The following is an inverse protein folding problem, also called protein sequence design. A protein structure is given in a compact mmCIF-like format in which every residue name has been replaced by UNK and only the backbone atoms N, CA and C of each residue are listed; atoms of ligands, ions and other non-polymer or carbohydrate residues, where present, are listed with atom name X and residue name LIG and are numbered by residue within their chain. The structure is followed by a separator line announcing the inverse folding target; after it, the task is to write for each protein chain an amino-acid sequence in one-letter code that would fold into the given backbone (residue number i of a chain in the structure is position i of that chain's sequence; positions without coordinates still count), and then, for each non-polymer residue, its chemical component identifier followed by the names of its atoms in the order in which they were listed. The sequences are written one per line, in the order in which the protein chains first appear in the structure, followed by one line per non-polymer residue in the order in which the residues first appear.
data_IF_699743283431
#
_entry.id   IF_699743283431
#
_cell.length_a   1.000
_cell.length_b   1.000
_cell.length_c   1.000
_cell.angle_alpha   90.00
_cell.angle_beta   90.00
_cell.angle_gamma   90.00
#
_symmetry.space_group_name_H-M   'P 1'
#
loop_
_entity.id
_entity.type
_entity.pdbx_description
1 polymer ?
#
# COMPACT_ATOMS: atom_id res chain seq x y z
N UNK A 1 27.87 10.96 -3.16
CA UNK A 1 26.78 11.16 -4.18
C UNK A 1 25.87 12.40 -3.43
N UNK A 2 25.71 13.40 -4.15
CA UNK A 2 25.10 14.71 -3.15
C UNK A 2 23.43 13.92 -3.46
N UNK A 3 22.86 14.97 -2.43
CA UNK A 3 20.90 14.57 -2.90
C UNK A 3 20.90 15.65 -3.87
N UNK A 4 21.70 16.54 -4.39
CA UNK A 4 20.66 17.08 -5.69
C UNK A 4 20.96 16.31 -6.67
N UNK A 5 21.78 15.31 -6.88
CA UNK A 5 21.99 14.22 -7.74
C UNK A 5 20.46 12.95 -7.46
N UNK A 6 20.32 12.62 -6.48
CA UNK A 6 18.98 11.80 -6.19
C UNK A 6 17.57 12.73 -6.66
N UNK A 7 17.03 14.04 -6.29
CA UNK A 7 16.10 15.10 -6.72
C UNK A 7 16.39 14.67 -7.77
N UNK A 8 17.23 15.22 -8.99
CA UNK A 8 17.06 14.63 -10.61
C UNK A 8 16.74 13.79 -10.64
N UNK A 9 17.36 12.46 -10.06
CA UNK A 9 16.56 11.64 -10.68
C UNK A 9 15.23 11.03 -10.85
N UNK A 10 14.96 11.32 -9.15
CA UNK A 10 13.77 11.28 -8.61
C UNK A 10 12.48 12.35 -9.74
N UNK A 11 13.11 13.68 -9.77
CA UNK A 11 12.10 14.52 -11.03
C UNK A 11 11.80 13.89 -12.31
N UNK A 12 13.24 12.95 -13.25
CA UNK A 12 13.26 12.55 -13.85
C UNK A 12 11.97 11.49 -14.31
N UNK A 13 12.54 10.32 -13.01
CA UNK A 13 11.57 9.13 -13.19
C UNK A 13 9.92 10.14 -12.96
N UNK A 14 9.46 10.98 -12.14
CA UNK A 14 7.95 11.48 -12.49
C UNK A 14 8.10 12.05 -13.57
N UNK A 15 8.62 13.06 -13.95
CA UNK A 15 8.63 12.88 -15.08
C UNK A 15 7.94 12.11 -16.86
N UNK A 16 8.89 10.92 -16.41
CA UNK A 16 8.95 9.38 -17.43
C UNK A 16 7.32 8.40 -17.04
N UNK A 17 7.00 8.92 -15.38
CA UNK A 17 6.10 8.10 -15.46
C UNK A 17 4.41 8.72 -15.88
N UNK A 18 4.43 10.20 -15.86
CA UNK A 18 3.40 11.44 -16.11
C UNK A 18 3.25 11.19 -17.81
N UNK A 19 4.26 11.51 -18.57
CA UNK A 19 4.33 11.05 -19.64
C UNK A 19 3.92 9.57 -20.40
N UNK A 20 4.41 8.41 -19.50
CA UNK A 20 3.57 6.93 -19.80
C UNK A 20 2.29 6.79 -19.72
N UNK A 21 2.09 7.32 -18.49
CA UNK A 21 0.41 7.14 -18.03
C UNK A 21 -0.77 8.09 -19.02
N UNK A 22 -0.09 9.45 -19.44
CA UNK A 22 -1.16 10.27 -20.64
C UNK A 22 -0.56 9.48 -21.80
N UNK A 23 0.67 8.80 -22.22
CA UNK A 23 0.46 8.42 -23.06
C UNK A 23 -0.69 7.07 -23.45
N UNK A 24 -0.61 6.32 -22.27
CA UNK A 24 -1.59 5.30 -21.91
C UNK A 24 -3.19 5.44 -22.31
N UNK A 25 -3.62 6.92 -21.66
CA UNK A 25 -4.69 7.49 -21.83
C UNK A 25 -4.97 7.57 -23.11
N UNK A 26 -4.39 7.91 -23.80
CA UNK A 26 -4.30 8.73 -25.22
C UNK A 26 -3.96 7.34 -25.95
N UNK A 27 -3.62 6.70 -26.08
CA UNK A 27 -3.47 5.28 -26.74
C UNK A 27 -5.09 4.86 -26.37
N UNK A 28 -5.39 4.51 -25.42
CA UNK A 28 -6.67 3.93 -24.86
C UNK A 28 -8.34 4.70 -25.84
N UNK A 29 -8.04 5.97 -25.93
CA UNK A 29 -8.82 7.11 -26.16
C UNK A 29 -8.80 6.60 -27.60
N UNK A 30 -7.86 6.16 -28.59
CA UNK A 30 -7.34 6.19 -29.84
C UNK A 30 -7.79 4.77 -30.14
N UNK A 31 -7.59 3.46 -29.80
CA UNK A 31 -7.33 2.44 -29.66
C UNK A 31 -6.23 1.61 -30.34
N UNK A 32 -5.25 2.65 -30.05
CA UNK A 32 -3.40 2.62 -30.23
C UNK A 32 -3.27 1.24 -29.64
N UNK A 33 -3.28 0.12 -29.65
CA UNK A 33 -2.75 -1.17 -28.75
C UNK A 33 -1.15 -1.05 -28.39
N UNK A 34 -0.71 -1.02 -29.39
CA UNK A 34 1.23 -0.84 -29.26
C UNK A 34 1.47 0.72 -28.37
N UNK A 35 1.41 1.38 -28.55
CA UNK A 35 1.31 2.64 -27.33
C UNK A 35 0.95 1.82 -26.27
N UNK A 36 -0.66 1.80 -26.19
CA UNK A 36 -0.71 0.98 -24.15
C UNK A 36 0.27 -0.51 -23.90
N UNK A 37 0.48 -1.10 -24.63
CA UNK A 37 1.76 -2.12 -24.59
C UNK A 37 2.51 -1.92 -23.93
N UNK A 38 3.51 -0.57 -25.21
CA UNK A 38 4.53 -0.09 -24.20
C UNK A 38 4.88 0.45 -22.95
N UNK A 39 3.62 1.64 -23.00
CA UNK A 39 3.30 2.42 -22.01
C UNK A 39 2.46 2.25 -20.29
N UNK A 40 1.90 1.06 -20.29
CA UNK A 40 0.67 0.62 -19.30
C UNK A 40 1.57 0.31 -18.00
N UNK A 41 2.51 -0.75 -17.99
CA UNK A 41 3.15 -1.39 -17.21
C UNK A 41 4.50 -0.01 -16.67
N UNK A 42 4.41 0.77 -17.21
CA UNK A 42 5.74 1.92 -17.10
C UNK A 42 5.63 2.15 -15.72
N UNK A 43 4.15 3.03 -15.36
CA UNK A 43 4.86 3.64 -14.59
C UNK A 43 4.59 3.14 -12.97
N UNK A 44 3.74 1.72 -12.84
CA UNK A 44 4.03 1.36 -11.97
C UNK A 44 5.45 0.74 -11.61
N UNK A 45 6.28 0.31 -12.82
CA UNK A 45 7.12 -0.61 -12.85
C UNK A 45 8.56 0.46 -12.47
N UNK A 46 8.17 1.61 -12.52
CA UNK A 46 9.00 3.00 -12.42
C UNK A 46 8.70 3.43 -10.66
N UNK A 47 8.00 2.10 -10.06
CA UNK A 47 7.94 2.97 -8.62
C UNK A 47 8.93 1.62 -8.31
N UNK A 48 9.37 0.66 -7.68
CA UNK A 48 10.25 -0.02 -7.58
C UNK A 48 11.62 0.87 -7.44
N UNK A 49 12.28 1.29 -8.64
CA UNK A 49 13.49 2.12 -8.11
C UNK A 49 13.26 3.19 -7.20
N UNK A 50 12.33 3.88 -7.27
CA UNK A 50 11.75 4.86 -6.59
C UNK A 50 11.49 4.42 -5.10
N UNK A 51 11.28 3.31 -4.38
CA UNK A 51 11.05 2.38 -2.97
C UNK A 51 12.69 2.00 -2.79
N UNK A 52 12.97 1.20 -3.76
CA UNK A 52 14.19 0.38 -3.39
C UNK A 52 15.51 1.52 -3.16
N UNK A 53 15.65 2.26 -4.16
CA UNK A 53 17.22 3.24 -4.13
C UNK A 53 17.07 4.53 -3.46
N UNK A 54 15.52 5.19 -4.78
CA UNK A 54 16.03 6.88 -4.95
C UNK A 54 15.29 8.02 -3.62
N UNK A 55 14.24 6.67 -3.13
CA UNK A 55 13.70 7.60 -1.83
C UNK A 55 14.77 7.07 -0.68
N UNK A 56 15.19 6.20 -0.13
CA UNK A 56 15.89 5.72 0.92
C UNK A 56 16.96 6.62 0.73
N UNK A 57 18.01 6.88 -0.26
CA UNK A 57 19.40 7.58 -0.46
C UNK A 57 19.13 9.22 -0.79
N UNK A 58 17.46 9.74 -1.26
CA UNK A 58 17.17 10.88 -1.11
C UNK A 58 17.27 11.71 0.31
N UNK A 59 16.60 10.93 1.28
CA UNK A 59 15.77 11.33 2.38
C UNK A 59 17.40 11.18 3.72
N UNK A 60 18.07 10.10 3.41
CA UNK A 60 19.27 9.59 4.08
C UNK A 60 19.18 9.34 5.37
N UNK A 61 18.12 9.38 5.63
CA UNK A 61 17.31 8.52 7.78
C UNK A 61 18.47 7.95 7.77
N UNK A 62 18.79 7.82 9.03
CA UNK A 62 18.69 6.81 10.30
C UNK A 62 17.99 5.50 10.31
N UNK A 63 16.94 5.43 9.98
CA UNK A 63 15.32 4.72 10.31
C UNK A 63 15.19 4.62 8.48
N UNK A 64 14.81 3.70 8.41
CA UNK A 64 14.30 2.84 7.31
C UNK A 64 12.98 2.32 7.18
N UNK A 65 12.18 1.59 5.93
CA UNK A 65 11.70 0.46 6.21
C UNK A 65 12.40 -1.04 6.42
N UNK A 66 11.34 -1.74 7.39
CA UNK A 66 11.99 -3.06 7.10
C UNK A 66 12.10 -4.42 6.13
N UNK A 67 12.87 -4.61 5.71
CA UNK A 67 13.24 -5.59 4.35
C UNK A 67 12.39 -6.18 4.28
N UNK A 68 11.86 -7.12 4.76
CA UNK A 68 10.87 -7.60 4.73
C UNK A 68 9.59 -6.86 4.21
N UNK A 69 8.89 -5.52 4.35
CA UNK A 69 8.24 -4.71 4.21
C UNK A 69 8.27 -4.26 2.63
N UNK A 70 9.95 -3.73 2.31
CA UNK A 70 9.97 -3.95 1.30
C UNK A 70 9.76 -4.16 0.01
N UNK A 71 10.15 -5.54 0.14
CA UNK A 71 10.33 -6.94 -0.60
C UNK A 71 8.98 -7.34 -1.21
N UNK A 72 8.10 -7.10 0.24
CA UNK A 72 6.50 -7.51 -0.23
C UNK A 72 6.28 -6.21 -1.07
N UNK A 73 6.37 -5.15 -0.68
CA UNK A 73 6.21 -4.01 -1.27
C UNK A 73 6.65 -3.90 -3.16
N UNK A 74 8.10 -4.71 -3.12
CA UNK A 74 8.61 -4.72 -4.56
C UNK A 74 7.88 -5.95 -5.21
N UNK A 75 7.98 -6.90 -4.81
CA UNK A 75 7.17 -8.05 -5.70
C UNK A 75 5.63 -7.64 -5.82
N UNK A 76 4.97 -6.96 -4.79
CA UNK A 76 3.64 -6.22 -5.25
C UNK A 76 3.26 -5.69 -6.62
N UNK A 77 4.86 -4.26 -6.99
CA UNK A 77 4.56 -3.90 -7.82
C UNK A 77 5.19 -4.45 -9.15
N UNK A 78 5.68 -5.25 -8.72
CA UNK A 78 6.61 -6.09 -10.23
C UNK A 78 5.44 -7.29 -10.66
N UNK A 79 4.37 -7.80 -9.90
CA UNK A 79 3.73 -8.64 -10.45
C UNK A 79 2.08 -7.70 -11.11
N UNK A 80 2.13 -6.52 -10.17
CA UNK A 80 0.89 -5.47 -11.12
C UNK A 80 1.47 -4.92 -12.21
N UNK A 81 3.08 -4.60 -12.34
CA UNK A 81 3.68 -4.41 -13.87
C UNK A 81 2.88 -5.30 -14.67
N UNK A 82 3.58 -6.49 -14.41
CA UNK A 82 3.52 -7.88 -15.15
C UNK A 82 2.13 -7.71 -15.61
N UNK A 83 1.25 -7.95 -14.78
CA UNK A 83 -0.33 -7.67 -14.85
C UNK A 83 -0.74 -6.84 -15.89
N UNK A 84 -0.38 -5.78 -15.50
CA UNK A 84 -1.07 -4.79 -17.05
C UNK A 84 -0.27 -5.10 -18.01
N UNK A 85 0.93 -5.57 -18.31
CA UNK A 85 1.13 -6.46 -19.60
C UNK A 85 0.04 -7.59 -19.95
N UNK A 86 -0.24 -8.32 -19.58
CA UNK A 86 -1.35 -9.77 -19.67
C UNK A 86 -2.42 -8.86 -20.12
N UNK A 87 -3.24 -7.79 -19.08
CA UNK A 87 -4.37 -7.40 -19.49
C UNK A 87 -4.35 -6.28 -21.17
N UNK A 88 -3.61 -5.84 -21.62
CA UNK A 88 -3.41 -5.05 -23.27
C UNK A 88 -3.16 -6.58 -24.19
N UNK A 89 -2.90 -7.55 -23.85
CA UNK A 89 -2.81 -8.66 -24.57
C UNK A 89 -4.28 -9.01 -24.81
N UNK A 90 -5.05 -8.42 -24.93
CA UNK A 90 -6.63 -8.62 -24.77
C UNK A 90 -7.52 -9.75 -25.81
N UNK A 91 -6.58 -9.56 -26.46
CA UNK A 91 -7.09 -10.42 -27.74
C UNK A 91 -7.47 -12.04 -26.83
N UNK A 92 -6.57 -12.91 -25.82
CA UNK A 92 -6.52 -13.98 -25.27
C UNK A 92 -7.12 -13.81 -23.86
N UNK A 93 -8.28 -14.74 -23.98
CA UNK A 93 -9.41 -14.79 -22.01
C UNK A 93 -7.92 -15.50 -21.57
N UNK A 94 -7.02 -16.30 -21.80
CA UNK A 94 -5.90 -16.45 -20.92
C UNK A 94 -5.45 -15.72 -20.00
N UNK A 95 -4.73 -14.78 -21.29
CA UNK A 95 -3.88 -13.74 -20.83
C UNK A 95 -4.26 -13.03 -19.62
N UNK A 96 -5.49 -12.37 -20.00
CA UNK A 96 -6.62 -11.44 -18.91
C UNK A 96 -6.98 -12.37 -17.65
N UNK A 97 -6.71 -13.34 -17.70
CA UNK A 97 -6.92 -14.84 -16.29
C UNK A 97 -5.78 -14.45 -15.55
N UNK A 98 -4.21 -14.34 -16.62
CA UNK A 98 -3.44 -14.46 -15.76
C UNK A 98 -2.91 -13.30 -15.16
N UNK A 99 -3.53 -11.94 -16.09
CA UNK A 99 -3.02 -10.62 -15.37
C UNK A 99 -3.65 -10.55 -13.93
N UNK A 100 -5.23 -11.30 -14.13
CA UNK A 100 -5.87 -10.52 -13.13
C UNK A 100 -5.63 -11.74 -11.58
N UNK A 101 -5.33 -12.47 -11.86
CA UNK A 101 -4.02 -13.80 -10.90
C UNK A 101 -2.84 -12.81 -10.45
N UNK A 102 -2.32 -12.17 -10.83
CA UNK A 102 -0.83 -11.46 -11.01
C UNK A 102 -1.59 -10.35 -9.98
N UNK A 103 -2.00 -9.67 -10.25
CA UNK A 103 -3.09 -8.21 -9.47
C UNK A 103 -3.65 -8.91 -8.29
N UNK A 104 -3.63 -9.65 -8.08
CA UNK A 104 -4.74 -10.43 -6.90
C UNK A 104 -3.11 -11.05 -6.30
N UNK A 105 -2.28 -11.29 -6.69
CA UNK A 105 -0.68 -11.76 -6.04
C UNK A 105 -0.09 -10.98 -5.74
N UNK A 106 -0.51 -9.71 -6.16
CA UNK A 106 0.48 -8.21 -6.02
C UNK A 106 -0.60 -7.27 -4.70
N UNK A 107 -2.02 -7.33 -4.70
CA UNK A 107 -2.66 -7.43 -3.57
C UNK A 107 -2.41 -7.92 -2.09
N UNK A 108 -1.88 -9.12 -2.32
CA UNK A 108 -2.19 -10.27 -1.40
C UNK A 108 -0.12 -9.76 -0.43
N UNK A 109 0.34 -9.90 -1.41
CA UNK A 109 1.90 -9.05 -0.98
C UNK A 109 1.58 -7.26 -0.18
N UNK A 110 0.67 -6.73 -0.61
CA UNK A 110 0.69 -5.45 -0.14
C UNK A 110 -0.17 -5.60 1.59
N UNK A 111 -0.71 -6.74 1.43
CA UNK A 111 -2.02 -7.32 2.89
C UNK A 111 -1.02 -7.72 3.80
N UNK A 112 0.14 -8.17 3.40
CA UNK A 112 0.76 -9.23 3.89
C UNK A 112 2.47 -7.86 4.78
N UNK A 113 2.71 -6.66 3.79
CA UNK A 113 3.66 -5.93 4.19
C UNK A 113 3.26 -4.85 5.56
N UNK A 114 1.44 -4.49 5.34
CA UNK A 114 1.36 -3.69 5.60
C UNK A 114 0.06 -4.19 7.07
N UNK A 115 0.21 -5.35 7.51
CA UNK A 115 -0.65 -6.34 8.56
C UNK A 115 0.03 -5.77 9.64
N UNK A 116 -1.11 -5.58 10.41
CA UNK A 116 -0.90 -4.47 11.71
C UNK A 116 -0.49 -5.79 12.77
N UNK A 117 0.71 -5.82 13.16
CA UNK A 117 0.89 -7.01 14.03
C UNK A 117 0.56 -6.71 15.39
N UNK A 118 0.26 -6.12 16.21
CA UNK A 118 -0.61 -5.73 17.25
C UNK A 118 -2.29 -5.71 17.27
N UNK A 119 -2.56 -7.50 17.46
CA UNK A 119 -3.38 -8.07 17.30
C UNK A 119 -4.69 -7.74 17.80
N UNK A 120 -4.66 -7.62 18.91
CA UNK A 120 -6.36 -7.41 19.93
C UNK A 120 -7.44 -6.26 19.03
N UNK A 121 -6.61 -4.93 19.80
CA UNK A 121 -7.54 -3.78 19.50
C UNK A 121 -7.78 -3.72 18.06
N UNK A 122 -7.20 -4.16 16.94
CA UNK A 122 -6.49 -3.80 15.62
C UNK A 122 -7.54 -4.92 14.50
N UNK A 123 -7.70 -5.98 14.99
CA UNK A 123 -8.65 -7.25 14.56
C UNK A 123 -10.05 -6.03 14.48
N UNK A 124 -10.30 -5.56 15.21
CA UNK A 124 -11.87 -5.51 15.15
C UNK A 124 -11.92 -4.34 13.89
N UNK A 125 -10.98 -3.08 13.81
CA UNK A 125 -10.69 -2.35 12.90
C UNK A 125 -10.64 -2.69 11.63
N UNK A 126 -9.89 -3.92 11.09
CA UNK A 126 -9.69 -4.31 10.09
C UNK A 126 -10.77 -5.17 10.51
N UNK A 127 -11.69 -6.42 10.91
CA UNK A 127 -12.73 -6.59 10.32
C UNK A 127 -13.76 -5.93 9.75
N UNK A 128 -14.16 -4.94 11.29
CA UNK A 128 -15.47 -3.95 10.55
C UNK A 128 -15.09 -3.37 9.07
N UNK A 129 -13.55 -3.01 9.11
CA UNK A 129 -12.89 -2.18 7.71
C UNK A 129 -13.19 -3.23 6.19
N UNK A 130 -13.24 -4.54 6.97
CA UNK A 130 -13.30 -5.33 5.85
C UNK A 130 -14.92 -5.53 5.47
N UNK A 131 -15.46 -5.97 6.75
CA UNK A 131 -17.04 -6.22 6.45
C UNK A 131 -17.51 -4.86 5.36
N UNK A 132 -17.15 -3.56 5.74
CA UNK A 132 -18.06 -2.43 5.42
C UNK A 132 -17.79 -2.60 3.72
N UNK A 133 -16.44 -2.50 3.35
CA UNK A 133 -15.88 -3.14 2.43
C UNK A 133 -16.97 -3.67 1.17
N UNK A 134 -16.97 -5.18 2.22
CA UNK A 134 -16.85 -6.09 1.06
C UNK A 134 -18.69 -6.26 0.99
N UNK A 135 -19.47 -5.48 2.08
CA UNK A 135 -20.93 -5.61 1.88
C UNK A 135 -21.15 -4.24 0.95
N UNK A 136 -20.01 -2.81 0.79
CA UNK A 136 -20.45 -1.91 -0.09
C UNK A 136 -19.78 -3.11 -2.08
N UNK A 137 -19.69 -3.47 -2.19
CA UNK A 137 -18.88 -4.72 -3.13
C UNK A 137 -20.07 -5.64 -3.44
N UNK A 138 -20.78 -6.00 -2.33
CA UNK A 138 -21.74 -6.94 -2.54
C UNK A 138 -23.25 -6.11 -3.26
N UNK A 139 -23.30 -4.99 -2.35
CA UNK A 139 -24.15 -4.48 -3.24
C UNK A 139 -24.04 -3.52 -4.95
N UNK A 140 -22.27 -3.03 -4.93
CA UNK A 140 -22.19 -2.77 -6.08
C UNK A 140 -22.62 -4.12 -7.26
N UNK A 141 -21.79 -4.98 -6.84
CA UNK A 141 -22.27 -6.22 -7.35
C UNK A 141 -23.83 -7.09 -7.60
N UNK A 142 -24.44 -6.80 -6.86
CA UNK A 142 -25.79 -7.09 -7.38
C UNK A 142 -26.96 -5.40 -8.41
N UNK A 143 -26.11 -4.59 -8.12
CA UNK A 143 -26.72 -3.74 -8.95
C UNK A 143 -26.29 -4.13 -10.40
N UNK A 144 -24.97 -4.14 -10.21
CA UNK A 144 -24.28 -4.54 -12.21
C UNK A 144 -24.71 -5.94 -12.49
N UNK A 145 -25.21 -6.68 -11.80
CA UNK A 145 -25.25 -8.08 -12.28
C UNK A 145 -26.62 -8.72 -12.24
N UNK A 146 -27.62 -8.55 -12.90
CA UNK A 146 -29.23 -8.62 -12.78
C UNK A 146 -29.06 -10.21 -13.64
N UNK A 147 -28.39 -11.25 -13.88
CA UNK A 147 -28.78 -12.32 -14.52
C UNK A 147 -27.54 -12.91 -13.85
N UNK A 148 -27.49 -12.91 -12.62
CA UNK A 148 -26.28 -13.87 -12.04
C UNK A 148 -25.64 -15.58 -12.34
N UNK A 149 -27.28 -15.84 -12.81
CA UNK A 149 -27.43 -17.67 -13.08
C UNK A 149 -26.32 -18.13 -14.29
N UNK A 150 -25.86 -16.94 -15.66
CA UNK A 150 -25.00 -17.06 -15.95
C UNK A 150 -23.74 -17.21 -15.92
N UNK A 151 -23.40 -16.19 -15.14
CA UNK A 151 -21.68 -16.37 -14.58
C UNK A 151 -21.40 -16.23 -13.52
N UNK A 152 -21.74 -17.62 -12.87
CA UNK A 152 -21.84 -17.95 -11.78
C UNK A 152 -20.47 -17.88 -11.19
N UNK A 153 -19.75 -18.66 -12.07
CA UNK A 153 -17.78 -18.93 -11.68
C UNK A 153 -16.64 -17.48 -11.78
N UNK A 154 -17.61 -16.37 -12.53
CA UNK A 154 -17.20 -15.33 -12.84
C UNK A 154 -17.37 -14.66 -11.74
N UNK A 155 -18.82 -14.44 -11.20
CA UNK A 155 -18.63 -13.94 -9.76
C UNK A 155 -18.41 -14.27 -8.87
N UNK A 156 -18.49 -15.60 -8.67
CA UNK A 156 -16.85 -15.98 -7.18
C UNK A 156 -15.69 -15.52 -7.73
N UNK A 157 -15.00 -15.34 -8.77
CA UNK A 157 -14.08 -14.89 -9.13
C UNK A 157 -13.40 -13.16 -8.89
N UNK A 158 -15.13 -12.41 -9.54
CA UNK A 158 -15.19 -11.04 -8.84
C UNK A 158 -15.29 -10.12 -7.42
N UNK A 159 -16.31 -11.69 -6.45
CA UNK A 159 -16.02 -11.36 -4.82
C UNK A 159 -14.82 -11.91 -4.84
N UNK A 160 -14.25 -12.72 -4.53
CA UNK A 160 -12.99 -13.15 -4.01
C UNK A 160 -11.46 -12.11 -4.25
N UNK A 161 -11.90 -11.46 -5.72
CA UNK A 161 -10.87 -10.38 -6.03
C UNK A 161 -11.49 -8.71 -5.26
N UNK A 162 -12.04 -9.07 -5.09
CA UNK A 162 -12.84 -7.51 -4.04
C UNK A 162 -12.67 -8.04 -2.35
N UNK A 163 -12.56 -9.20 -2.33
CA UNK A 163 -12.61 -9.60 -0.84
C UNK A 163 -11.12 -9.28 -0.64
N UNK A 164 -10.01 -9.69 -1.41
CA UNK A 164 -8.57 -9.35 -1.34
C UNK A 164 -7.85 -7.83 -0.75
N UNK A 165 -8.89 -6.80 -1.68
CA UNK A 165 -8.58 -5.84 -2.25
C UNK A 165 -9.39 -5.12 -0.65
N UNK A 166 -10.30 -5.99 -0.02
CA UNK A 166 -11.29 -4.90 1.18
C UNK A 166 -9.99 -5.16 2.18
N UNK A 167 -9.57 -6.50 2.20
CA UNK A 167 -8.20 -7.04 3.08
C UNK A 167 -6.81 -5.92 2.94
N UNK A 168 -6.82 -5.52 1.78
CA UNK A 168 -5.95 -4.75 1.28
C UNK A 168 -5.88 -3.16 1.83
N UNK A 169 -7.10 -2.56 1.76
CA UNK A 169 -7.60 -1.25 2.18
C UNK A 169 -7.86 -1.24 3.30
N UNK A 170 -8.54 -2.51 4.37
CA UNK A 170 -8.15 -2.07 5.88
C UNK A 170 -6.66 -2.67 6.35
N UNK A 171 -5.80 -3.25 5.75
CA UNK A 171 -4.12 -3.37 6.43
C UNK A 171 -3.92 -2.02 6.49
N UNK A 172 -4.14 -0.99 5.38
CA UNK A 172 -3.45 0.29 5.64
C UNK A 172 -4.43 1.42 6.49
N UNK A 173 -5.79 0.98 6.47
CA UNK A 173 -6.25 1.67 7.56
C UNK A 173 -6.01 1.35 8.68
N UNK A 174 -6.02 0.29 9.42
CA UNK A 174 -5.97 -0.35 10.60
C UNK A 174 -4.66 -0.21 11.02
N UNK A 175 -3.49 0.61 10.50
CA UNK A 175 -2.20 0.95 11.00
C UNK A 175 -2.32 1.60 11.94
N UNK A 176 -1.19 1.05 13.08
CA UNK A 176 -0.75 1.75 14.53
C UNK A 176 -0.50 3.04 14.04
N UNK A 177 -1.02 3.91 14.60
CA UNK A 177 -0.38 5.60 15.46
C UNK A 177 0.88 4.97 16.11
N UNK A 178 1.73 5.24 15.96
CA UNK A 178 3.02 5.08 16.25
C UNK A 178 4.30 5.82 16.58
N UNK A 179 5.43 6.46 17.06
CA UNK A 179 6.07 7.49 17.48
C UNK A 179 7.05 7.33 15.82
N UNK A 180 7.64 5.54 15.77
CA UNK A 180 7.95 5.44 14.70
C UNK A 180 7.59 5.38 13.22
N UNK A 181 6.22 6.00 12.76
CA UNK A 181 5.63 6.10 11.77
C UNK A 181 5.01 7.55 11.21
N UNK A 182 5.38 8.01 10.76
CA UNK A 182 4.60 9.08 10.07
C UNK A 182 2.83 9.26 9.98
N UNK A 183 2.60 9.65 10.15
CA UNK A 183 0.57 9.70 10.50
C UNK A 183 0.19 10.15 9.01
N UNK A 184 1.37 10.91 7.95
CA UNK A 184 0.77 11.51 6.41
C UNK A 184 0.79 10.48 5.49
N UNK A 185 2.44 10.17 5.72
CA UNK A 185 2.38 8.91 5.04
C UNK A 185 1.71 7.73 5.29
N UNK A 186 1.03 7.04 6.08
CA UNK A 186 -0.01 6.11 6.52
C UNK A 186 -1.29 6.32 5.56
N UNK A 187 -1.93 7.91 6.15
CA UNK A 187 -2.71 8.40 5.39
C UNK A 187 -3.00 8.30 3.95
N UNK A 188 -1.65 8.62 3.56
CA UNK A 188 -1.45 8.51 1.81
C UNK A 188 -1.59 6.87 1.64
N UNK A 189 -0.97 6.42 2.18
CA UNK A 189 -1.39 4.71 1.70
C UNK A 189 -3.09 4.26 1.90
N UNK A 190 -3.24 4.68 2.97
CA UNK A 190 -4.77 4.73 2.88
C UNK A 190 -5.84 4.84 1.88
N UNK A 191 -5.73 6.35 1.90
CA UNK A 191 -6.03 6.86 0.28
C UNK A 191 -6.08 6.24 -0.35
N UNK A 192 -4.55 5.40 -1.35
CA UNK A 192 -3.98 4.32 -2.10
C UNK A 192 -4.58 3.15 -2.43
N UNK A 193 -4.63 2.74 -1.36
CA UNK A 193 -5.48 1.32 -1.61
C UNK A 193 -7.13 1.79 -1.98
N UNK A 194 -7.80 2.38 -1.02
CA UNK A 194 -9.09 3.19 -1.71
C UNK A 194 -9.15 3.18 -3.13
N UNK A 195 -8.01 4.54 -3.21
CA UNK A 195 -8.13 4.62 -5.19
C UNK A 195 -8.14 3.58 -6.07
N UNK A 196 -7.57 2.45 -5.49
CA UNK A 196 -6.89 1.32 -6.24
C UNK A 196 -8.55 0.19 -6.50
N UNK A 197 -9.03 0.43 -5.37
CA UNK A 197 -10.49 -0.37 -4.91
C UNK A 197 -11.43 0.03 -6.00
N UNK A 198 -10.99 1.67 -5.70
CA UNK A 198 -12.54 2.55 -6.50
C UNK A 198 -12.01 2.06 -8.19
N UNK A 199 -11.00 1.94 -8.64
CA UNK A 199 -10.52 1.89 -9.86
C UNK A 199 -10.80 0.49 -10.72
N UNK A 200 -10.80 -0.35 -9.51
CA UNK A 200 -11.26 -1.86 -9.99
C UNK A 200 -12.53 -2.23 -10.11
N UNK A 201 -13.22 -1.31 -8.86
CA UNK A 201 -15.10 -1.24 -8.72
C UNK A 201 -15.53 -0.75 -10.27
N UNK A 202 -14.22 0.34 -11.00
CA UNK A 202 -15.22 1.09 -12.09
C UNK A 202 -15.00 0.23 -13.23
N UNK A 203 -13.40 -0.64 -12.83
CA UNK A 203 -13.33 -1.55 -13.75
C UNK A 203 -14.37 -2.70 -14.49
N UNK A 204 -14.88 -3.00 -13.14
CA UNK A 204 -15.47 -4.31 -13.00
C UNK A 204 -16.82 -3.58 -13.57
N UNK A 205 -17.57 -2.74 -13.22
CA UNK A 205 -18.26 -1.68 -13.64
C UNK A 205 -18.78 -1.90 -15.02
N UNK A 206 -17.62 -1.31 -15.71
CA UNK A 206 -17.39 -0.96 -17.19
C UNK A 206 -17.67 -1.84 -17.62
N UNK A 207 -16.95 -3.37 -17.51
CA UNK A 207 -16.93 -4.62 -18.46
C UNK A 207 -18.40 -5.41 -18.33
N UNK A 208 -18.88 -4.97 -16.94
CA UNK A 208 -20.16 -5.57 -17.31
C UNK A 208 -21.19 -4.66 -18.05
N UNK A 209 -21.56 -3.77 -18.13
CA UNK A 209 -21.60 -3.28 -19.06
C UNK A 209 -21.59 -3.08 -20.40
N UNK A 210 -20.20 -3.47 -20.76
CA UNK A 210 -19.87 -3.74 -22.09
C UNK A 210 -20.68 -5.26 -22.28
N UNK A 211 -20.55 -5.94 -21.81
CA UNK A 211 -21.60 -7.27 -21.75
C UNK A 211 -22.70 -7.29 -21.77
N UNK A 212 -23.36 -6.14 -21.34
CA UNK A 212 -25.03 -6.28 -21.35
C UNK A 212 -24.90 -5.28 -22.96
N UNK A 213 -24.55 -4.57 -23.77
CA UNK A 213 -24.31 -3.85 -24.84
C UNK A 213 -24.98 -2.96 -24.39
N UNK A 214 -24.61 -2.39 -22.95
CA UNK A 214 -24.99 -0.64 -22.49
C UNK A 214 -23.79 0.29 -23.08
N UNK A 215 -24.53 1.64 -22.96
CA UNK A 215 -23.45 2.70 -23.53
C UNK A 215 -22.47 2.78 -22.09
N UNK A 216 -21.33 3.20 -22.68
CA UNK A 216 -20.23 3.41 -22.25
C UNK A 216 -19.85 4.32 -21.26
N UNK A 217 -19.63 4.36 -19.68
CA UNK A 217 -18.88 5.60 -19.16
C UNK A 217 -18.45 6.88 -19.68
N UNK A 218 -18.78 7.35 -19.87
CA UNK A 218 -17.81 8.81 -20.63
C UNK A 218 -16.45 8.95 -19.85
N UNK A 219 -15.34 8.38 -20.99
CA UNK A 219 -13.82 8.57 -20.30
C UNK A 219 -13.63 7.83 -18.94
N UNK A 220 -14.29 6.87 -18.62
CA UNK A 220 -14.05 5.38 -17.84
C UNK A 220 -13.04 5.43 -17.69
N UNK A 221 -11.73 5.12 -19.25
CA UNK A 221 -10.87 4.87 -18.99
C UNK A 221 -9.76 6.08 -18.59
N UNK A 222 -9.72 6.57 -18.50
CA UNK A 222 -8.72 7.83 -18.16
C UNK A 222 -9.39 7.62 -16.08
N UNK A 223 -10.42 7.73 -16.04
CA UNK A 223 -11.10 7.52 -14.58
C UNK A 223 -10.17 6.84 -14.35
N UNK A 224 -10.62 5.06 -14.80
CA UNK A 224 -10.15 4.08 -13.88
C UNK A 224 -8.24 4.12 -14.13
N UNK A 225 -7.41 4.62 -15.02
CA UNK A 225 -5.86 4.86 -15.07
C UNK A 225 -5.28 5.50 -14.31
N UNK A 226 -6.13 6.86 -14.32
CA UNK A 226 -5.97 8.06 -13.37
C UNK A 226 -5.56 7.25 -11.58
N UNK A 227 -6.97 6.78 -11.28
CA UNK A 227 -7.09 6.13 -10.00
C UNK A 227 -6.16 5.28 -9.34
N UNK A 228 -5.97 4.02 -10.89
CA UNK A 228 -4.96 3.25 -10.55
C UNK A 228 -4.10 3.37 -10.31
N UNK A 229 -3.09 4.79 -11.13
CA UNK A 229 -1.25 5.10 -11.34
C UNK A 229 -1.86 5.37 -9.91
N UNK A 230 -2.62 6.65 -9.63
CA UNK A 230 -2.44 7.53 -8.60
C UNK A 230 -2.31 6.38 -7.08
N UNK A 231 -3.30 6.04 -6.89
CA UNK A 231 -3.30 4.46 -5.78
C UNK A 231 -1.74 3.92 -5.73
N UNK A 232 -1.02 3.30 -6.75
CA UNK A 232 0.08 2.67 -6.63
C UNK A 232 1.13 3.58 -6.56
N UNK A 233 1.19 4.77 -6.22
CA UNK A 233 1.90 5.95 -6.52
C UNK A 233 2.17 5.85 -4.94
N UNK A 234 0.63 6.09 -4.18
CA UNK A 234 0.42 6.74 -2.45
C UNK A 234 0.92 5.30 -2.11
N UNK A 235 0.57 4.57 -2.29
CA UNK A 235 0.59 2.85 -1.33
C UNK A 235 2.26 3.08 -1.39
N UNK A 236 3.38 3.37 -2.62
CA UNK A 236 4.80 3.05 -2.88
C UNK A 236 5.38 3.96 -1.89
N UNK A 237 4.63 5.59 -1.76
CA UNK A 237 4.75 6.14 -1.19
C UNK A 237 4.50 6.42 0.47
N UNK A 238 3.62 5.83 0.98
CA UNK A 238 3.62 4.85 2.48
C UNK A 238 4.31 4.58 2.82
N UNK A 239 5.80 3.57 2.08
CA UNK A 239 6.64 2.80 2.86
C UNK A 239 7.78 3.75 2.98
N UNK A 240 7.48 5.49 2.92
CA UNK A 240 8.31 6.20 3.31
C UNK A 240 7.92 6.60 4.89
N UNK A 241 7.33 5.88 5.54
CA UNK A 241 6.55 6.23 6.48
C UNK A 241 7.55 6.15 7.99
N UNK A 242 8.46 5.44 7.74
CA UNK A 242 9.75 5.36 8.60
C UNK A 242 10.96 6.25 8.82
N UNK A 243 11.09 6.24 7.42
CA UNK A 243 12.01 7.52 6.86
C UNK A 243 11.45 8.85 7.49
N UNK A 244 10.41 9.16 7.11
CA UNK A 244 9.44 10.69 7.52
C UNK A 244 9.29 10.33 9.28
N UNK A 245 9.07 10.01 9.86
CA UNK A 245 9.19 10.00 11.96
C UNK A 245 10.31 10.25 12.47
N UNK A 246 11.90 9.76 11.65
CA UNK A 246 12.80 9.98 12.04
C UNK A 246 13.26 11.91 11.55
N UNK A 247 12.90 12.09 10.80
CA UNK A 247 13.31 13.83 10.74
C UNK A 247 12.39 14.91 11.56
N UNK A 248 11.13 14.08 11.91
CA UNK A 248 10.17 15.19 12.78
C UNK A 248 10.74 14.95 14.02
N UNK A 249 11.39 13.56 14.47
CA UNK A 249 12.01 13.76 16.01
C UNK A 249 13.42 14.69 15.53
N UNK A 250 13.87 14.89 15.20
CA UNK A 250 15.38 15.30 14.44
C UNK A 250 15.15 17.15 14.71
N UNK A 251 14.00 17.34 13.93
CA UNK A 251 13.41 19.06 14.06
C UNK A 251 12.74 19.39 15.23
N UNK A 252 12.24 18.00 16.31
CA UNK A 252 11.63 18.73 17.75
C UNK A 252 12.85 18.61 18.58
N UNK A 253 13.55 18.30 18.37
CA UNK A 253 14.91 18.23 19.68
C UNK A 253 15.16 19.56 19.21
N UNK A 254 15.74 20.15 18.34
CA UNK A 254 16.26 21.01 17.70
C UNK A 254 15.53 22.45 18.32
N UNK A 255 14.69 22.12 17.86
CA UNK A 255 13.10 23.31 18.46
C UNK A 255 13.33 23.22 20.39
N UNK A 256 13.31 21.92 20.66
CA UNK A 256 13.55 22.07 22.01
C UNK A 256 14.63 22.58 22.68
N UNK A 257 15.77 22.35 21.86
CA UNK A 257 17.38 23.42 22.57
C UNK A 257 17.22 24.87 22.32
N UNK A 258 16.24 25.09 21.18
CA UNK A 258 16.24 26.74 20.58
C UNK A 258 15.72 27.08 21.83
N UNK A 259 14.27 26.69 22.12
CA UNK A 259 13.28 27.03 23.45
C UNK A 259 14.16 27.10 24.48
N UNK A 260 15.05 26.68 24.75
CA UNK A 260 15.88 26.25 26.57
C UNK A 260 17.31 27.59 26.44
N UNK A 261 17.62 27.83 25.32
CA UNK A 261 18.88 28.64 25.15
C UNK A 261 18.12 30.38 24.97
N UNK A 262 17.00 30.70 25.24
CA UNK A 262 16.68 32.11 24.93
C UNK A 262 16.07 32.53 26.33
N UNK A 263 15.84 32.24 27.37
CA UNK A 263 15.64 33.35 28.93
C UNK A 263 17.00 34.29 29.21
N UNK A 264 16.20 35.35 28.06
CA UNK A 264 17.18 36.36 27.53
C UNK A 264 17.26 37.87 29.09
N UNK A 265 16.92 37.02 29.95
CA UNK A 265 17.37 37.86 31.44
C UNK A 265 18.41 37.70 32.21
N UNK A 266 19.18 37.00 32.05
CA UNK A 266 20.86 36.55 32.53
C UNK A 266 20.80 36.20 33.83
N UNK A 267 19.75 35.74 34.52
CA UNK A 267 19.51 35.24 35.94
C UNK A 267 19.42 33.73 35.33
N UNK A 268 20.53 33.03 36.22
CA UNK A 268 20.13 31.80 36.48
C UNK A 268 19.29 31.29 37.74
N UNK A 269 17.87 31.61 36.92
CA UNK A 269 16.60 31.11 38.29
C UNK A 269 17.42 29.82 38.61
N UNK A 270 17.27 29.46 39.77
CA UNK A 270 17.51 28.41 40.67
C UNK A 270 16.30 28.21 40.90
N UNK A 271 15.60 27.26 40.20
CA UNK A 271 14.31 26.97 40.38
C UNK A 271 14.40 25.93 41.41
N UNK A 272 14.57 26.38 42.92
CA UNK A 272 14.64 25.75 43.84
C UNK A 272 12.88 25.77 44.04
N UNK A 273 12.54 24.28 43.98
CA UNK A 273 10.96 24.03 44.85
C UNK A 273 9.78 24.30 43.66
N UNK A 274 9.59 23.12 43.12
CA UNK A 274 8.00 22.60 42.88
C UNK A 274 8.00 21.90 41.95
N UNK A 275 8.85 20.28 42.31
CA UNK A 275 8.78 19.04 41.49
C UNK A 275 7.17 18.45 42.00
N UNK A 276 5.92 18.75 42.09
CA UNK A 276 4.67 18.61 42.11
C UNK A 276 4.39 17.27 40.79
N UNK A 277 5.41 16.05 41.03
CA UNK A 277 4.77 14.52 40.83
C UNK A 277 3.52 14.94 40.32
N UNK A 278 3.91 13.96 38.37
CA UNK A 278 3.07 13.24 37.64
C UNK A 278 4.15 12.09 37.16
N UNK A 279 3.57 11.07 38.16
CA UNK A 279 4.09 9.76 38.43
C UNK A 279 3.26 9.42 36.97
N UNK A 280 4.01 9.17 35.85
CA UNK A 280 3.82 8.68 34.44
C UNK A 280 3.56 6.77 35.28
N UNK A 281 3.05 6.20 35.62
CA UNK A 281 3.40 4.91 36.18
C UNK A 281 3.76 3.89 34.44
N UNK A 282 4.96 3.65 34.07
CA UNK A 282 5.04 3.32 33.46
C UNK A 282 5.19 1.60 33.71
N UNK A 283 3.93 1.15 33.31
CA UNK A 283 4.14 -0.63 33.59
C UNK A 283 5.49 -1.30 33.00
N UNK A 284 5.79 -1.69 34.25
CA UNK A 284 6.97 -2.44 33.97
C UNK A 284 6.50 -3.92 33.53
N UNK A 285 6.57 -3.89 32.34
CA UNK A 285 6.23 -5.13 31.35
C UNK A 285 7.08 -6.24 31.95
N UNK A 286 6.95 -7.31 32.58
CA UNK A 286 7.93 -8.25 33.33
C UNK A 286 8.55 -8.71 32.31
N UNK A 287 9.77 -9.20 33.08
CA UNK A 287 11.29 -9.43 31.93
C UNK A 287 10.63 -11.49 31.20
N UNK A 288 10.56 -11.44 29.96
CA UNK A 288 10.55 -12.47 29.49
C UNK A 288 11.22 -13.47 29.83
N UNK A 289 10.84 -14.33 30.81
CA UNK A 289 11.75 -15.53 31.45
C UNK A 289 11.90 -16.43 29.91
N UNK A 290 13.12 -16.74 29.91
CA UNK A 290 13.83 -17.49 28.89
C UNK A 290 13.08 -18.88 28.71
N UNK A 291 12.11 -19.49 27.65
CA UNK A 291 11.56 -20.60 27.47
C UNK A 291 12.99 -21.46 27.27
N UNK A 292 13.01 -22.26 28.53
CA UNK A 292 14.04 -23.35 28.33
C UNK A 292 14.09 -24.35 26.78
N UNK A 293 14.58 -24.69 25.90
CA UNK A 293 13.60 -25.95 24.89
C UNK A 293 13.64 -27.41 25.38
N UNK A 294 12.49 -26.82 24.83
CA UNK A 294 11.73 -28.47 25.13
C UNK A 294 12.83 -29.44 24.23
N UNK A 295 13.29 -31.11 25.15
CA UNK A 295 14.08 -31.90 24.33
C UNK A 295 13.21 -32.55 24.08
N UNK A 296 13.95 -32.51 22.56
CA UNK A 296 13.05 -33.13 21.56
C UNK A 296 13.21 -35.42 21.64
N UNK A 297 12.13 -35.72 22.38
CA UNK A 297 12.57 -36.88 22.65
C UNK A 297 12.53 -37.42 20.70
N UNK A 298 13.20 -38.22 20.43
CA UNK A 298 13.25 -38.88 19.07
C UNK A 298 12.69 -40.23 19.73
N UNK A 299 11.14 -40.32 19.11
CA UNK A 299 10.67 -41.48 19.06
C UNK A 299 10.95 -42.89 17.69
N UNK A 300 11.44 -43.25 18.31
CA UNK A 300 11.94 -44.37 17.78
C UNK A 300 10.79 -45.30 17.12
N UNK A 301 10.52 -45.29 16.06
CA UNK A 301 9.71 -45.80 15.12
C UNK A 301 10.45 -47.41 14.78
N UNK A 302 9.83 -48.21 15.46
CA UNK A 302 10.07 -49.72 15.10
C UNK A 302 9.34 -50.38 14.34
N UNK A 303 10.32 -50.35 13.08
CA UNK A 303 9.85 -51.46 11.89
C UNK A 303 9.17 -53.04 12.64
N UNK A 304 8.26 -53.45 12.24
CA UNK A 304 7.52 -54.68 13.13
C UNK A 304 6.63 -55.10 12.39
N UNK A 305 6.02 -56.13 11.53
CA UNK A 305 5.59 -57.31 11.16
C UNK A 305 4.29 -57.46 12.24
#
# INVERSE_FOLDING_TARGET
MTRKFWLIVSLVIYAVQLITAILDIIGAHFGIKWLQFTTKAIPVALLIPLVDVIWPQYFATKRRAPLTVKIYITIGLACNAVGDYFLVIRSNRPSFIIGTILFLVGHVFYVIAFLPTKFKYRIMHLVSSVTLLCVSSFCTYIIVYQDIKKFVLESFGYLFFFLIESAMTASFIAQPKSQDKCEKCQHAGAVGALLIFMSDCLLTIDRQLTLFGKDQIPMRTACIMLTYYFGHFLISYSSRQWECSAHEEEDGDKQGILRQGVDEHGEVQHRKDELSFYSYQSETVPPQSWIAPVPIQAQQISEGV
#
